data_IF_027473694582
#
_entry.id   IF_027473694582
#
_cell.length_a   1.000
_cell.length_b   1.000
_cell.length_c   1.000
_cell.angle_alpha   90.00
_cell.angle_beta   90.00
_cell.angle_gamma   90.00
#
_symmetry.space_group_name_H-M   'P 1'
#
loop_
_entity.id
_entity.type
_entity.pdbx_description
1 polymer ?
#
# COMPACT_ATOMS: atom_id res chain seq x y z
N UNK A 1 11.38 -8.80 1.70
CA UNK A 1 11.89 -8.55 0.22
C UNK A 1 12.14 -7.61 -0.26
N UNK A 2 11.90 -6.25 0.64
CA UNK A 2 11.57 -5.10 0.00
C UNK A 2 13.22 -4.55 0.02
N UNK A 3 13.83 -4.04 1.00
CA UNK A 3 15.11 -3.41 1.11
C UNK A 3 16.44 -4.28 0.50
N UNK A 4 16.55 -5.03 0.23
CA UNK A 4 17.63 -5.62 -0.56
C UNK A 4 17.03 -5.33 -1.92
N UNK A 5 16.45 -5.03 -2.56
CA UNK A 5 16.33 -4.49 -4.18
C UNK A 5 16.47 -3.00 -4.11
N UNK A 6 16.16 -2.21 -3.15
CA UNK A 6 16.42 -1.16 -2.89
C UNK A 6 17.71 -0.62 -3.00
N UNK A 7 18.30 -1.42 -2.12
CA UNK A 7 20.10 -1.00 -1.76
C UNK A 7 20.62 -1.75 -3.45
N UNK A 8 20.23 -2.59 -3.96
CA UNK A 8 21.22 -3.21 -5.40
C UNK A 8 20.56 -2.07 -6.46
N UNK A 9 19.86 -1.83 -6.30
CA UNK A 9 19.25 -0.29 -7.05
C UNK A 9 20.32 0.93 -7.26
N UNK A 10 20.39 1.16 -5.57
CA UNK A 10 21.07 2.28 -5.31
C UNK A 10 22.59 1.81 -5.59
N UNK A 11 23.06 0.70 -5.10
CA UNK A 11 24.40 0.50 -5.52
C UNK A 11 24.70 0.69 -6.66
N UNK A 12 23.95 0.01 -7.67
CA UNK A 12 24.27 -0.27 -9.38
C UNK A 12 24.21 1.22 -9.68
N UNK A 13 23.20 2.19 -9.63
CA UNK A 13 22.71 3.32 -10.47
C UNK A 13 22.90 4.44 -9.82
N UNK A 14 23.53 4.51 -8.83
CA UNK A 14 23.56 5.98 -7.78
C UNK A 14 22.34 6.97 -7.77
N UNK A 15 21.36 6.25 -8.22
CA UNK A 15 20.04 7.07 -8.20
C UNK A 15 19.43 6.31 -6.68
N UNK A 16 18.84 7.93 -6.04
CA UNK A 16 17.60 7.90 -5.19
C UNK A 16 16.57 8.25 -5.70
N UNK A 17 15.71 6.93 -6.40
CA UNK A 17 14.85 7.47 -7.05
C UNK A 17 13.53 7.21 -6.10
N UNK A 18 12.44 8.36 -6.37
CA UNK A 18 11.20 8.25 -5.60
C UNK A 18 10.47 6.22 -6.07
N UNK A 19 10.66 5.97 -4.91
CA UNK A 19 10.48 4.56 -5.03
C UNK A 19 8.88 4.13 -4.62
N UNK A 20 7.94 3.98 -5.90
CA UNK A 20 6.82 3.56 -6.44
C UNK A 20 6.32 2.43 -5.47
N UNK A 21 5.29 2.54 -4.70
CA UNK A 21 4.66 0.77 -4.48
C UNK A 21 3.60 0.25 -5.30
N UNK A 22 3.89 -0.83 -5.63
CA UNK A 22 2.64 -1.15 -6.17
C UNK A 22 1.59 -1.95 -5.21
N UNK A 23 0.41 -1.18 -5.65
CA UNK A 23 -0.95 -1.51 -4.94
C UNK A 23 -1.61 -2.37 -4.37
N UNK A 24 -1.49 -3.53 -5.19
CA UNK A 24 -1.71 -5.04 -4.86
C UNK A 24 -0.79 -5.71 -3.47
N UNK A 25 0.77 -4.72 -3.67
CA UNK A 25 1.25 -5.44 -2.31
C UNK A 25 1.35 -4.75 -1.23
N UNK A 26 0.56 -3.57 -1.55
CA UNK A 26 0.48 -2.69 -0.11
C UNK A 26 -0.75 -3.08 0.27
N UNK A 27 -2.21 -3.62 -0.72
CA UNK A 27 -3.28 -4.00 -0.32
C UNK A 27 -3.48 -5.11 0.34
N UNK A 28 -2.72 -6.14 -0.29
CA UNK A 28 -1.83 -7.49 0.49
C UNK A 28 -1.73 -7.18 1.62
N UNK A 29 -0.74 -6.36 2.06
CA UNK A 29 -0.21 -6.09 3.39
C UNK A 29 -1.23 -5.21 4.38
N UNK A 30 -2.26 -4.65 4.09
CA UNK A 30 -2.83 -3.87 4.69
C UNK A 30 -4.09 -4.86 5.55
N UNK A 31 -4.61 -5.85 4.16
CA UNK A 31 -5.27 -6.87 4.58
C UNK A 31 -5.03 -7.70 5.61
N UNK A 32 -3.61 -8.21 5.24
CA UNK A 32 -3.39 -9.33 6.33
C UNK A 32 -3.31 -8.49 7.76
N UNK A 33 -2.96 -7.23 8.01
CA UNK A 33 -2.75 -6.34 9.50
C UNK A 33 -4.75 -6.62 9.34
N UNK A 34 -5.43 -5.89 9.18
CA UNK A 34 -7.02 -5.94 9.13
C UNK A 34 -7.43 -7.33 9.56
N UNK A 35 -6.89 -7.97 9.79
CA UNK A 35 -7.44 -9.43 9.89
C UNK A 35 -7.72 -9.39 11.18
N UNK A 36 -6.85 -9.13 11.94
CA UNK A 36 -7.00 -8.33 13.32
C UNK A 36 -8.15 -8.18 14.08
N UNK A 37 -8.86 -7.09 13.23
CA UNK A 37 -10.06 -6.28 13.44
C UNK A 37 -11.17 -7.60 13.17
N UNK A 38 -11.83 -7.92 13.77
CA UNK A 38 -12.90 -8.92 13.89
C UNK A 38 -14.30 -8.66 13.17
N UNK A 39 -14.73 -7.38 13.64
CA UNK A 39 -15.89 -6.25 12.98
C UNK A 39 -15.71 -6.30 11.50
N UNK A 40 -15.99 -6.82 10.77
CA UNK A 40 -16.21 -6.84 9.50
C UNK A 40 -17.25 -5.38 8.78
N UNK A 41 -17.80 -5.10 9.30
CA UNK A 41 -18.46 -3.43 8.90
C UNK A 41 -17.32 -2.76 9.04
N UNK A 42 -16.49 -2.31 10.45
CA UNK A 42 -15.74 -1.73 10.73
C UNK A 42 -14.27 -1.94 9.73
N UNK A 43 -13.87 -3.01 9.51
CA UNK A 43 -12.57 -3.57 8.03
C UNK A 43 -12.75 -3.07 7.16
N UNK A 44 -14.36 -3.03 6.75
CA UNK A 44 -14.72 -2.52 4.86
C UNK A 44 -14.83 -1.23 5.04
N UNK A 45 -15.43 -0.10 6.42
CA UNK A 45 -14.95 1.07 5.98
C UNK A 45 -13.37 1.70 6.36
N UNK A 46 -12.88 0.79 7.35
CA UNK A 46 -11.36 1.47 7.11
C UNK A 46 -10.36 0.90 5.83
N UNK A 47 -10.92 -0.30 5.03
CA UNK A 47 -10.28 -0.47 4.11
C UNK A 47 -10.71 0.20 2.89
N UNK A 48 -12.48 1.03 2.61
CA UNK A 48 -12.75 2.08 2.08
C UNK A 48 -12.00 3.39 1.78
N UNK A 49 -11.57 3.78 3.27
CA UNK A 49 -11.15 4.99 3.54
C UNK A 49 -9.83 5.18 2.51
N UNK A 50 -8.83 4.13 2.86
CA UNK A 50 -7.51 3.94 2.46
C UNK A 50 -7.63 3.88 0.98
N UNK A 51 -8.72 3.14 -0.25
CA UNK A 51 -9.14 2.94 -1.17
C UNK A 51 -9.63 4.12 -1.81
N UNK A 52 -9.91 5.05 -1.28
CA UNK A 52 -9.93 6.55 -1.66
C UNK A 52 -8.85 7.55 -1.11
N UNK A 53 -7.88 7.17 -0.33
CA UNK A 53 -6.60 7.76 -0.07
C UNK A 53 -6.29 7.58 -1.08
N UNK A 54 -5.99 6.04 -1.91
CA UNK A 54 -5.29 5.64 -2.78
C UNK A 54 -5.31 6.59 -4.53
N UNK A 55 -6.61 7.07 -4.65
CA UNK A 55 -6.82 7.24 -6.02
C UNK A 55 -6.21 8.94 -5.40
N UNK A 56 -6.04 9.85 -4.36
CA UNK A 56 -5.91 10.88 -4.65
C UNK A 56 -4.66 11.42 -5.53
N UNK A 57 -5.15 12.59 -6.20
CA UNK A 57 -3.57 12.99 -6.99
C UNK A 57 -2.59 13.96 -6.81
N UNK A 58 -3.25 14.73 -5.95
CA UNK A 58 -2.63 15.78 -5.43
C UNK A 58 -1.94 15.42 -3.71
N UNK A 59 -0.92 15.70 -3.81
CA UNK A 59 0.15 15.24 -2.27
C UNK A 59 -0.44 16.13 -1.23
N UNK A 60 -0.70 17.26 -1.34
CA UNK A 60 -1.11 18.42 0.39
C UNK A 60 -2.54 18.06 0.11
N UNK A 61 -3.88 17.21 -0.77
CA UNK A 61 -4.76 16.56 -0.32
C UNK A 61 -4.50 15.28 0.65
N UNK A 62 -3.59 14.84 -0.40
CA UNK A 62 -3.51 13.41 0.38
C UNK A 62 -2.94 13.60 1.73
N UNK A 63 -2.29 14.50 2.43
CA UNK A 63 -1.51 14.82 3.47
C UNK A 63 -2.75 14.86 4.07
N UNK A 64 -3.54 15.59 4.12
CA UNK A 64 -4.91 16.45 4.72
C UNK A 64 -5.67 15.19 4.98
N UNK A 65 -5.81 14.48 3.78
CA UNK A 65 -6.95 13.37 3.99
C UNK A 65 -6.30 11.92 5.01
N UNK A 66 -5.08 11.74 5.11
CA UNK A 66 -4.06 11.19 6.37
C UNK A 66 -4.58 11.72 7.65
N UNK A 67 -4.53 13.34 8.16
CA UNK A 67 -5.11 13.56 9.25
C UNK A 67 -6.08 13.05 9.75
N UNK A 68 -7.12 13.67 8.69
CA UNK A 68 -8.75 12.91 8.96
C UNK A 68 -8.83 11.40 9.44
N UNK A 69 -8.52 10.82 8.44
CA UNK A 69 -8.38 9.19 8.64
C UNK A 69 -7.61 9.01 9.84
N UNK A 70 -7.03 9.66 10.44
CA UNK A 70 -6.10 9.37 11.96
C UNK A 70 -6.69 9.13 12.45
N UNK A 71 -7.57 10.97 12.90
CA UNK A 71 -8.10 11.81 13.87
C UNK A 71 -9.79 10.80 14.14
N UNK A 72 -10.54 10.11 12.89
CA UNK A 72 -11.69 9.28 12.42
C UNK A 72 -11.72 8.23 12.95
N UNK A 73 -10.45 7.53 13.25
CA UNK A 73 -10.71 5.81 13.43
C UNK A 73 -9.68 6.19 14.74
N UNK A 74 -8.18 7.17 15.03
CA UNK A 74 -7.88 7.04 17.06
C UNK A 74 -9.47 7.21 17.85
N UNK A 75 -10.37 8.19 17.15
CA UNK A 75 -11.82 8.73 17.80
C UNK A 75 -12.41 7.59 18.35
N UNK A 76 -12.03 6.55 17.99
CA UNK A 76 -13.15 4.94 18.19
C UNK A 76 -12.31 4.34 19.81
N UNK A 77 -11.17 4.55 19.97
CA UNK A 77 -11.16 4.39 21.43
C UNK A 77 -10.95 3.17 20.95
N UNK A 78 -10.28 1.92 20.47
CA UNK A 78 -10.42 0.63 20.37
C UNK A 78 -8.83 0.78 20.53
N UNK A 79 -8.21 -0.26 21.07
CA UNK A 79 -6.67 -0.51 20.86
C UNK A 79 -6.12 -1.44 19.56
N UNK A 80 -7.09 -2.35 19.09
CA UNK A 80 -6.68 -3.10 17.84
C UNK A 80 -7.20 -1.81 16.90
N UNK A 81 -7.97 -0.79 16.64
CA UNK A 81 -7.79 -0.08 15.90
C UNK A 81 -6.59 0.81 15.55
N UNK A 82 -6.23 0.67 16.78
CA UNK A 82 -5.25 2.44 17.59
C UNK A 82 -3.56 1.86 17.19
N UNK A 83 -3.39 0.70 17.33
CA UNK A 83 -2.66 -0.32 16.68
C UNK A 83 -2.13 -0.38 15.13
N UNK A 84 -3.77 -0.78 14.74
CA UNK A 84 -3.47 -0.85 12.86
C UNK A 84 -3.52 0.58 12.39
N UNK A 85 -3.82 1.55 13.15
CA UNK A 85 -3.43 3.13 12.50
C UNK A 85 -2.38 3.52 12.72
N UNK A 86 -1.20 3.37 13.68
CA UNK A 86 -0.19 3.39 14.34
C UNK A 86 0.69 2.46 13.14
N UNK A 87 0.94 1.15 13.45
CA UNK A 87 1.06 0.94 11.88
C UNK A 87 1.29 0.89 10.51
N UNK A 88 -0.53 1.41 9.89
CA UNK A 88 -0.41 2.17 8.52
C UNK A 88 0.40 3.60 8.39
N UNK A 89 0.34 4.40 9.25
CA UNK A 89 1.17 5.79 9.46
C UNK A 89 2.92 5.25 9.18
N UNK A 90 3.08 4.55 10.21
CA UNK A 90 4.52 4.37 9.80
C UNK A 90 4.73 3.85 8.77
N UNK A 91 4.17 2.17 8.67
CA UNK A 91 4.92 1.52 7.12
C UNK A 91 3.99 2.72 5.94
N UNK A 92 3.45 2.82 6.20
CA UNK A 92 2.73 3.34 4.63
C UNK A 92 2.45 5.06 4.37
N UNK A 93 2.82 5.63 5.47
CA UNK A 93 2.47 7.32 5.33
C UNK A 93 4.20 7.63 5.63
N UNK A 94 5.02 7.39 6.84
CA UNK A 94 6.10 7.71 6.92
C UNK A 94 7.08 6.81 6.03
N UNK A 95 7.82 5.92 5.60
CA UNK A 95 8.22 5.19 5.33
C UNK A 95 7.98 4.92 3.54
N UNK A 96 7.01 4.42 3.38
CA UNK A 96 6.86 3.93 2.03
C UNK A 96 5.54 4.72 1.44
N UNK A 97 5.58 5.81 0.85
CA UNK A 97 4.91 6.71 0.36
C UNK A 97 4.48 6.63 -0.55
N UNK A 98 4.93 5.63 -1.58
CA UNK A 98 4.61 5.76 -3.02
C UNK A 98 3.72 4.69 -3.90
N UNK A 99 2.49 4.89 -2.75
CA UNK A 99 1.30 3.95 -3.16
C UNK A 99 0.02 4.33 -3.77
N UNK A 100 0.09 5.98 -3.53
CA UNK A 100 -0.87 6.65 -4.06
C UNK A 100 -0.85 7.39 -5.49
N UNK A 101 -1.88 7.37 -6.29
CA UNK A 101 -1.84 8.35 -7.17
C UNK A 101 -0.83 8.76 -7.63
N UNK A 102 -0.96 10.13 -6.93
CA UNK A 102 -0.43 11.89 -7.05
C UNK A 102 0.90 11.55 -6.47
N UNK A 103 1.85 10.63 -6.10
CA UNK A 103 2.88 10.37 -5.68
C UNK A 103 4.22 10.46 -7.28
N UNK A 104 3.29 10.21 -8.25
CA UNK A 104 4.58 9.52 -9.69
C UNK A 104 2.99 9.94 -10.27
N UNK A 105 2.49 10.97 -10.52
CA UNK A 105 1.55 11.63 -11.80
C UNK A 105 1.61 10.80 -12.88
N UNK A 106 1.36 9.70 -13.51
CA UNK A 106 1.53 8.83 -14.67
C UNK A 106 1.52 7.97 -14.97
N UNK A 107 2.69 7.61 -13.57
CA UNK A 107 2.87 6.20 -13.47
C UNK A 107 2.04 5.55 -12.07
N UNK A 108 1.46 4.49 -12.80
CA UNK A 108 0.55 3.40 -12.34
C UNK A 108 0.69 2.84 -11.22
N UNK A 109 0.26 3.24 -9.92
CA UNK A 109 0.58 2.41 -8.49
C UNK A 109 -0.06 0.74 -8.62
N UNK A 110 -1.14 1.00 -9.84
CA UNK A 110 -2.10 -0.24 -10.30
C UNK A 110 -1.19 -1.50 -10.87
N UNK A 111 -1.58 -2.69 -10.78
CA UNK A 111 -0.45 -3.51 -10.96
C UNK A 111 -0.54 -4.05 -12.96
N UNK A 112 -0.88 -3.15 -13.42
CA UNK A 112 -1.27 -3.39 -14.92
C UNK A 112 0.62 -4.35 -15.63
N UNK A 113 1.51 -4.18 -15.27
CA UNK A 113 2.87 -4.85 -15.46
C UNK A 113 2.92 -6.34 -15.42
N UNK A 114 2.73 -6.58 -13.61
CA UNK A 114 2.98 -7.94 -12.99
C UNK A 114 1.97 -8.93 -13.06
N UNK A 115 0.66 -8.71 -13.00
CA UNK A 115 -0.52 -9.57 -13.72
C UNK A 115 -0.43 -9.95 -15.00
N UNK A 116 0.11 -9.08 -15.97
CA UNK A 116 0.32 -9.81 -17.14
C UNK A 116 1.15 -11.08 -17.39
N UNK A 117 2.17 -10.90 -15.76
CA UNK A 117 2.92 -11.71 -16.19
C UNK A 117 2.86 -13.40 -15.61
N UNK A 118 1.55 -12.93 -14.57
CA UNK A 118 1.46 -14.42 -13.70
C UNK A 118 0.56 -15.52 -14.32
N UNK A 119 -0.09 -15.25 -15.24
CA UNK A 119 -0.89 -16.29 -16.00
C UNK A 119 0.19 -17.77 -16.64
N UNK A 120 1.61 -16.53 -17.77
CA UNK A 120 1.88 -17.14 -18.62
C UNK A 120 3.49 -18.44 -17.89
N UNK A 121 3.34 -17.56 -16.33
CA UNK A 121 4.22 -18.58 -15.83
C UNK A 121 4.03 -19.71 -15.18
N UNK A 122 2.23 -19.50 -14.95
CA UNK A 122 1.80 -21.10 -14.18
C UNK A 122 1.26 -21.91 -15.21
N UNK A 123 0.97 -21.54 -16.79
CA UNK A 123 0.61 -22.53 -17.46
C UNK A 123 1.83 -23.25 -18.01
N UNK A 124 3.18 -22.61 -17.73
CA UNK A 124 4.46 -23.57 -18.84
C UNK A 124 4.82 -24.56 -17.67
N UNK A 125 4.69 -24.90 -16.29
CA UNK A 125 5.11 -25.64 -15.56
C UNK A 125 3.99 -27.38 -15.81
N UNK A 126 2.79 -27.30 -16.45
CA UNK A 126 1.51 -27.82 -16.33
C UNK A 126 1.93 -29.27 -17.59
N UNK A 127 2.75 -28.69 -18.41
CA UNK A 127 3.42 -29.66 -19.83
C UNK A 127 4.22 -30.13 -19.67
N UNK A 128 4.56 -31.05 -18.78
CA UNK A 128 5.81 -32.29 -18.06
C UNK A 128 5.06 -32.87 -17.06
N UNK A 129 4.61 -33.32 -17.42
CA UNK A 129 3.97 -35.36 -16.90
C UNK A 129 3.58 -36.12 -17.75
#
# INVERSE_FOLDING_TARGET
ASGAITNGFINVFNVVEKRIMCWFHVTKNIDTQLNAIKDKKMKAELRRDIEFMQLIKNETIFDAAIKLFQKKWKAKECPLINNFIDYFINEWYMSNKGWFEGFAIGCPSSNNALEATNPCNKNRMKIGG
#
